data_IF_976277654745
#
_entry.id   IF_976277654745
#
_cell.length_a   1.000
_cell.length_b   1.000
_cell.length_c   1.000
_cell.angle_alpha   90.00
_cell.angle_beta   90.00
_cell.angle_gamma   90.00
#
_symmetry.space_group_name_H-M   'P 1'
#
loop_
_entity.id
_entity.type
_entity.pdbx_description
1 polymer ?
#
# COMPACT_ATOMS: atom_id res chain seq x y z
N UNK A 1 2.84 19.56 5.95
CA UNK A 1 3.77 19.52 4.89
C UNK A 1 4.56 20.67 4.03
N UNK A 2 4.40 21.61 4.86
CA UNK A 2 5.01 23.25 4.33
C UNK A 2 6.35 23.14 4.34
N UNK A 3 7.06 22.72 5.32
CA UNK A 3 8.28 23.36 6.35
C UNK A 3 9.53 22.36 5.45
N UNK A 4 8.94 21.20 4.57
CA UNK A 4 10.57 20.09 4.05
C UNK A 4 10.51 21.31 2.56
N UNK A 5 9.84 21.24 2.18
CA UNK A 5 9.79 22.26 0.62
C UNK A 5 10.54 23.45 0.74
N UNK A 6 10.61 24.51 1.59
CA UNK A 6 10.69 25.45 2.11
C UNK A 6 12.22 25.59 2.00
N UNK A 7 12.41 24.46 2.72
CA UNK A 7 13.74 23.95 3.52
C UNK A 7 15.09 23.86 1.84
N UNK A 8 14.49 23.09 0.73
CA UNK A 8 15.41 23.00 -0.43
C UNK A 8 15.38 23.41 -1.40
N UNK A 9 14.67 25.02 -1.49
CA UNK A 9 14.32 25.21 -2.87
C UNK A 9 14.35 26.92 -2.60
N UNK A 10 14.36 27.16 -1.77
CA UNK A 10 14.39 29.30 -1.00
C UNK A 10 13.38 29.59 -2.14
N UNK A 11 12.20 29.43 -2.74
CA UNK A 11 11.64 30.10 -3.58
C UNK A 11 10.33 30.39 -3.13
N UNK A 12 9.88 31.68 -2.77
CA UNK A 12 8.30 31.65 -2.42
C UNK A 12 7.04 31.89 -3.30
N UNK A 13 7.01 31.34 -4.52
CA UNK A 13 6.44 31.41 -5.44
C UNK A 13 5.38 30.21 -5.42
N UNK A 14 3.61 30.84 -5.07
CA UNK A 14 3.11 29.49 -4.88
C UNK A 14 2.96 28.95 -5.83
N UNK A 15 2.38 29.60 -7.07
CA UNK A 15 2.04 29.27 -8.45
C UNK A 15 2.96 27.92 -8.88
N UNK A 16 4.20 28.13 -8.37
CA UNK A 16 5.50 26.92 -8.86
C UNK A 16 5.53 25.70 -8.08
N UNK A 17 4.64 26.03 -6.66
CA UNK A 17 4.69 24.46 -5.63
C UNK A 17 3.15 24.24 -5.71
N UNK A 18 2.12 24.88 -6.72
CA UNK A 18 1.07 24.34 -7.59
C UNK A 18 1.00 23.23 -8.50
N UNK A 19 2.05 23.42 -9.53
CA UNK A 19 2.73 22.90 -10.86
C UNK A 19 3.41 21.59 -10.55
N UNK A 20 4.87 22.10 -9.21
CA UNK A 20 5.43 21.18 -8.40
C UNK A 20 4.19 19.30 -8.47
N UNK A 21 3.61 20.12 -7.18
CA UNK A 21 2.83 19.37 -6.51
C UNK A 21 1.50 18.26 -7.45
N UNK A 22 1.09 18.77 -8.06
CA UNK A 22 0.33 18.15 -9.60
C UNK A 22 1.14 17.06 -10.06
N UNK A 23 2.69 17.63 -10.70
CA UNK A 23 3.52 16.87 -11.47
C UNK A 23 3.68 15.62 -10.82
N UNK A 24 4.19 16.37 -9.23
CA UNK A 24 4.39 14.67 -8.13
C UNK A 24 3.15 13.91 -8.03
N UNK A 25 2.11 14.05 -8.00
CA UNK A 25 0.84 13.21 -8.08
C UNK A 25 0.48 12.75 -9.13
N UNK A 26 1.24 12.88 -10.58
CA UNK A 26 0.73 11.83 -11.42
C UNK A 26 2.15 10.93 -11.72
N UNK A 27 3.53 11.50 -11.24
CA UNK A 27 4.51 10.33 -10.79
C UNK A 27 4.19 9.35 -9.98
N UNK A 28 2.99 9.87 -8.54
CA UNK A 28 3.11 8.54 -8.09
C UNK A 28 2.07 7.60 -8.36
N UNK A 29 0.53 7.79 -9.04
CA UNK A 29 -0.06 7.64 -10.10
C UNK A 29 0.84 6.59 -10.78
N UNK A 30 1.59 7.19 -11.60
CA UNK A 30 2.41 6.10 -12.48
C UNK A 30 2.96 4.79 -11.52
N UNK A 31 3.56 5.23 -10.31
CA UNK A 31 4.66 4.46 -9.66
C UNK A 31 3.79 3.23 -8.98
N UNK A 32 2.06 3.41 -8.35
CA UNK A 32 1.38 2.61 -8.13
C UNK A 32 0.89 1.80 -9.69
N UNK A 33 1.11 2.04 -10.95
CA UNK A 33 0.76 1.35 -11.83
C UNK A 33 1.53 -0.09 -12.04
N UNK A 34 3.14 0.63 -11.96
CA UNK A 34 4.26 0.43 -11.74
C UNK A 34 4.43 -1.06 -11.15
N UNK A 35 4.45 -0.65 -9.77
CA UNK A 35 3.96 -1.64 -8.42
C UNK A 35 2.99 -2.69 -9.00
N UNK A 36 1.61 -2.74 -9.88
CA UNK A 36 0.73 -3.19 -9.98
C UNK A 36 1.23 -4.53 -11.35
N UNK A 37 1.92 -3.50 -12.03
CA UNK A 37 2.41 -4.42 -12.85
C UNK A 37 3.78 -5.56 -12.50
N UNK A 38 4.71 -4.85 -11.38
CA UNK A 38 5.84 -5.81 -11.07
C UNK A 38 5.06 -6.86 -9.98
N UNK A 39 4.06 -6.74 -8.93
CA UNK A 39 3.51 -7.78 -8.18
C UNK A 39 2.65 -8.67 -9.32
N UNK A 40 2.10 -8.32 -10.19
CA UNK A 40 1.32 -9.04 -11.05
C UNK A 40 2.64 -9.85 -11.57
N UNK A 41 3.83 -9.85 -12.54
CA UNK A 41 4.52 -10.63 -12.73
C UNK A 41 5.36 -11.31 -11.68
N UNK A 42 5.28 -11.16 -10.39
CA UNK A 42 5.64 -12.06 -9.32
C UNK A 42 4.57 -13.12 -8.99
N UNK A 43 3.30 -12.63 -8.76
CA UNK A 43 2.17 -13.67 -8.66
C UNK A 43 2.01 -14.56 -9.69
N UNK A 44 2.03 -13.99 -11.16
CA UNK A 44 2.46 -15.10 -12.08
C UNK A 44 3.48 -16.43 -11.54
N UNK A 45 4.72 -15.59 -11.43
CA UNK A 45 5.44 -16.68 -10.84
C UNK A 45 5.19 -17.67 -9.52
N UNK A 46 4.70 -17.03 -8.51
CA UNK A 46 4.29 -17.82 -7.45
C UNK A 46 3.38 -18.99 -7.88
N UNK A 47 2.18 -18.29 -8.69
CA UNK A 47 1.22 -19.05 -8.89
C UNK A 47 1.91 -20.16 -9.80
N UNK A 48 2.52 -19.90 -10.91
CA UNK A 48 3.70 -21.06 -11.73
C UNK A 48 3.59 -22.14 -10.72
N UNK A 49 4.74 -21.25 -9.73
CA UNK A 49 5.48 -22.44 -8.91
C UNK A 49 4.59 -23.27 -8.50
N UNK A 50 3.41 -22.95 -7.81
CA UNK A 50 2.33 -23.71 -6.99
C UNK A 50 1.69 -24.59 -7.99
N UNK A 51 1.88 -24.37 -9.06
CA UNK A 51 1.08 -25.34 -10.17
C UNK A 51 1.98 -26.81 -9.80
N UNK A 52 2.55 -26.51 -10.06
CA UNK A 52 4.38 -27.55 -10.51
C UNK A 52 3.84 -28.40 -8.74
N UNK A 53 3.42 -27.56 -7.88
CA UNK A 53 3.53 -28.59 -6.79
C UNK A 53 4.54 -27.89 -6.11
N UNK A 54 5.09 -26.95 -6.08
CA UNK A 54 6.67 -25.91 -4.99
C UNK A 54 6.04 -24.70 -4.80
N UNK A 55 7.05 -23.69 -4.11
CA UNK A 55 6.90 -22.25 -3.52
C UNK A 55 7.83 -22.05 -4.34
N UNK A 56 7.86 -20.56 -4.47
CA UNK A 56 9.11 -19.58 -4.87
C UNK A 56 8.84 -18.54 -3.76
N UNK A 57 9.12 -18.87 -2.44
CA UNK A 57 9.45 -17.81 -1.51
C UNK A 57 9.82 -16.40 -1.89
N UNK A 58 11.06 -16.20 -3.01
CA UNK A 58 11.28 -14.71 -3.35
C UNK A 58 10.09 -14.16 -4.00
N UNK A 59 9.61 -14.70 -4.72
CA UNK A 59 8.30 -14.80 -5.63
C UNK A 59 7.57 -13.53 -4.50
N UNK A 60 6.52 -14.53 -3.56
CA UNK A 60 5.63 -14.20 -2.33
C UNK A 60 6.15 -12.81 -1.65
N UNK A 61 7.53 -13.43 -1.12
CA UNK A 61 7.91 -11.79 -0.63
C UNK A 61 7.94 -10.25 -1.50
N UNK A 62 8.03 -10.93 -2.97
CA UNK A 62 8.11 -9.82 -3.63
C UNK A 62 6.53 -9.01 -3.84
N UNK A 63 5.79 -10.06 -3.93
CA UNK A 63 4.39 -9.95 -4.28
C UNK A 63 3.90 -8.87 -2.54
N UNK A 64 4.39 -9.50 -1.48
CA UNK A 64 4.15 -8.72 -0.34
C UNK A 64 4.88 -7.46 -0.06
N UNK A 65 5.72 -7.25 -0.53
CA UNK A 65 6.76 -6.01 -0.74
C UNK A 65 5.84 -4.99 -1.45
N UNK A 66 5.41 -5.35 -2.65
CA UNK A 66 5.21 -4.73 -3.66
C UNK A 66 3.83 -3.73 -3.14
N UNK A 67 2.86 -4.88 -2.72
CA UNK A 67 1.77 -4.41 -2.11
C UNK A 67 1.98 -3.71 -0.83
N UNK A 68 2.51 -3.75 0.04
CA UNK A 68 2.29 -2.57 0.53
C UNK A 68 3.73 -1.64 0.17
N UNK A 69 4.20 -1.18 -0.51
CA UNK A 69 5.08 -0.52 -1.01
C UNK A 69 3.67 0.25 -1.87
N UNK A 70 3.04 0.00 -2.43
CA UNK A 70 1.80 0.54 -2.94
C UNK A 70 1.02 0.80 -2.27
N UNK A 71 0.64 0.18 -0.88
CA UNK A 71 -0.14 0.58 0.00
C UNK A 71 0.29 2.03 0.57
N UNK A 72 1.39 2.12 0.96
CA UNK A 72 2.05 3.14 1.39
C UNK A 72 2.01 4.82 0.76
N UNK A 73 2.03 3.92 -0.73
CA UNK A 73 2.09 5.67 -1.31
C UNK A 73 0.65 5.99 -1.52
N UNK A 74 -0.43 5.03 -1.86
CA UNK A 74 -1.73 5.57 -1.57
C UNK A 74 -1.74 6.07 -0.18
N UNK A 75 -1.61 5.97 1.47
CA UNK A 75 -1.69 6.05 2.15
C UNK A 75 -0.69 7.57 2.56
N UNK A 76 0.29 7.97 1.97
CA UNK A 76 1.41 8.76 1.94
C UNK A 76 0.16 10.03 1.32
N UNK A 77 -0.42 9.96 -0.07
CA UNK A 77 -1.44 10.96 -0.73
C UNK A 77 -2.71 11.10 -0.49
N UNK A 78 -3.20 10.86 0.89
CA UNK A 78 -4.07 10.79 1.98
C UNK A 78 -4.03 11.43 2.95
N UNK A 79 -5.09 12.24 3.36
CA UNK A 79 -4.99 12.47 4.98
C UNK A 79 -6.08 11.92 5.85
N UNK A 80 -7.26 11.14 4.98
CA UNK A 80 -8.16 10.21 5.13
C UNK A 80 -7.77 9.01 5.98
N UNK A 81 -7.65 9.01 7.57
CA UNK A 81 -7.42 7.99 7.91
C UNK A 81 -8.42 6.51 8.39
N UNK A 82 -9.83 6.92 7.66
CA UNK A 82 -10.31 5.76 6.81
C UNK A 82 -10.16 5.18 5.51
N UNK A 83 -9.05 6.04 4.58
CA UNK A 83 -8.66 5.88 3.35
C UNK A 83 -7.69 4.56 3.79
N UNK A 84 -6.82 5.20 4.76
CA UNK A 84 -5.65 4.87 5.12
C UNK A 84 -5.71 3.26 5.38
N UNK A 85 -6.82 3.04 6.23
CA UNK A 85 -7.69 1.73 6.15
C UNK A 85 -8.03 0.86 5.03
N UNK A 86 -8.71 1.44 4.16
CA UNK A 86 -8.99 1.17 3.31
C UNK A 86 -8.07 0.59 2.43
N UNK A 87 -7.11 1.55 1.82
CA UNK A 87 -5.37 0.85 1.18
C UNK A 87 -4.95 0.04 1.67
N UNK A 88 -4.74 0.12 2.79
CA UNK A 88 -4.01 -1.22 3.68
C UNK A 88 -5.05 -2.47 3.83
N UNK A 89 -6.15 -2.16 3.62
CA UNK A 89 -6.93 -3.35 3.71
C UNK A 89 -7.24 -3.97 2.37
N UNK A 90 -6.63 -3.55 0.91
CA UNK A 90 -6.97 -3.72 -0.16
C UNK A 90 -5.23 -4.33 -0.29
N UNK A 91 -4.67 -3.51 -0.45
CA UNK A 91 -2.91 -4.39 -0.46
C UNK A 91 -2.79 -5.39 0.48
N UNK A 92 -3.52 -5.98 1.68
CA UNK A 92 -3.42 -7.11 2.67
C UNK A 92 -4.24 -8.30 1.74
N UNK A 93 -5.33 -7.82 0.84
CA UNK A 93 -6.06 -8.79 0.16
C UNK A 93 -5.53 -9.01 -0.96
N UNK A 94 -4.82 -8.16 -1.58
CA UNK A 94 -3.80 -7.89 -3.26
C UNK A 94 -2.56 -9.05 -2.53
N UNK A 95 -1.98 -8.87 -1.29
CA UNK A 95 -1.11 -9.48 -0.87
C UNK A 95 -1.43 -10.67 -0.51
N UNK A 96 -2.46 -11.57 0.06
CA UNK A 96 -2.85 -12.62 0.22
C UNK A 96 -3.12 -13.82 -1.04
N UNK A 97 -4.34 -12.88 -2.18
CA UNK A 97 -4.28 -13.34 -3.22
C UNK A 97 -3.07 -13.64 -4.24
N UNK A 98 -1.99 -13.05 -3.85
CA UNK A 98 -1.08 -13.29 -4.98
C UNK A 98 -0.32 -13.98 -4.81
N UNK A 99 -0.12 -14.80 -3.35
CA UNK A 99 1.15 -15.50 -2.56
C UNK A 99 0.58 -17.14 -2.37
N UNK A 100 1.55 -18.12 -2.07
CA UNK A 100 1.37 -19.24 -1.33
C UNK A 100 1.33 -18.94 0.17
N UNK A 101 0.74 -20.02 0.87
CA UNK A 101 0.57 -20.32 2.49
C UNK A 101 2.07 -19.52 3.28
N UNK A 102 2.99 -19.84 2.69
CA UNK A 102 4.45 -18.90 3.03
C UNK A 102 4.27 -17.57 2.82
N UNK A 103 3.12 -16.88 1.84
CA UNK A 103 3.18 -15.23 1.72
C UNK A 103 2.33 -14.98 2.80
N UNK A 104 0.95 -15.49 3.26
CA UNK A 104 0.62 -15.42 4.50
C UNK A 104 1.19 -14.49 5.17
N UNK A 105 2.44 -15.47 5.88
CA UNK A 105 3.10 -14.79 7.30
C UNK A 105 3.96 -12.83 6.47
N UNK A 106 4.57 -13.09 5.06
CA UNK A 106 5.00 -11.82 4.92
C UNK A 106 3.92 -10.76 5.04
N UNK A 107 2.86 -11.00 4.18
CA UNK A 107 1.65 -10.62 4.29
C UNK A 107 1.06 -9.55 6.20
N UNK A 108 1.16 -10.38 6.64
CA UNK A 108 1.23 -10.21 8.49
C UNK A 108 2.43 -9.01 8.86
N UNK A 109 3.87 -9.21 8.47
CA UNK A 109 4.54 -8.98 8.73
C UNK A 109 4.42 -7.25 8.41
N UNK A 110 4.33 -7.03 6.72
CA UNK A 110 3.77 -6.54 6.39
C UNK A 110 2.99 -4.88 7.04
N UNK A 111 1.89 -5.74 7.20
CA UNK A 111 0.60 -5.29 7.93
C UNK A 111 1.41 -4.36 9.19
N UNK A 112 2.14 -5.43 10.26
CA UNK A 112 2.54 -5.24 11.58
C UNK A 112 3.21 -4.15 11.05
N UNK A 113 4.30 -3.81 10.56
CA UNK A 113 5.27 -2.65 10.29
C UNK A 113 4.45 -1.56 9.21
N UNK A 114 3.71 -1.20 8.73
CA UNK A 114 2.71 -0.31 8.05
C UNK A 114 1.72 0.27 9.43
N UNK A 115 1.42 -0.51 10.20
CA UNK A 115 0.50 -0.30 11.18
C UNK A 115 0.93 0.59 12.58
N UNK A 116 2.34 0.25 12.27
CA UNK A 116 3.17 0.81 13.48
C UNK A 116 3.23 2.45 12.79
N UNK A 117 4.08 2.10 11.44
CA UNK A 117 4.26 3.37 10.58
C UNK A 117 3.60 4.72 10.80
N UNK A 118 2.04 4.28 10.16
CA UNK A 118 0.48 4.53 10.40
C UNK A 118 -0.09 5.24 12.12
N UNK A 119 0.16 4.64 12.88
CA UNK A 119 0.35 5.14 14.47
C UNK A 119 0.83 6.08 14.98
N UNK A 120 2.16 6.50 14.21
CA UNK A 120 3.28 7.30 14.57
C UNK A 120 2.94 8.98 13.41
N UNK A 121 2.99 8.45 11.95
CA UNK A 121 2.09 10.14 11.34
C UNK A 121 0.51 10.24 11.46
N UNK A 122 -0.49 9.73 12.31
CA UNK A 122 -1.91 9.64 12.86
C UNK A 122 -1.91 9.46 13.80
N UNK A 123 -3.42 9.70 14.18
CA UNK A 123 -3.79 10.07 15.67
C UNK A 123 -4.87 8.75 15.67
N UNK A 124 -4.50 7.92 14.73
CA UNK A 124 -5.56 6.58 14.62
C UNK A 124 -4.24 5.30 15.49
N UNK A 125 -4.94 4.33 16.62
CA UNK A 125 -4.38 3.53 16.61
C UNK A 125 -3.76 2.37 15.89
N UNK A 126 -2.85 1.87 16.44
CA UNK A 126 -1.87 0.66 15.65
C UNK A 126 -3.28 -0.01 15.23
N UNK A 127 -3.99 -0.49 16.24
CA UNK A 127 -5.14 -1.67 15.85
C UNK A 127 -5.85 -1.61 15.56
N UNK A 128 -6.14 -0.38 15.14
CA UNK A 128 -6.97 -0.09 14.04
C UNK A 128 -7.03 -0.18 12.76
N UNK A 129 -5.58 0.04 12.34
CA UNK A 129 -4.74 -0.33 10.98
C UNK A 129 -4.35 -1.71 10.68
N UNK A 130 -3.92 -2.81 12.24
CA UNK A 130 -3.85 -3.65 11.73
C UNK A 130 -5.05 -4.94 11.81
N UNK A 131 -6.26 -4.41 12.41
CA UNK A 131 -7.57 -5.01 11.82
C UNK A 131 -7.83 -4.89 10.68
N UNK A 132 -8.08 -3.65 10.22
CA UNK A 132 -8.03 -2.90 8.46
C UNK A 132 -7.22 -4.25 7.83
N UNK A 133 -6.17 -4.23 8.19
CA UNK A 133 -4.81 -5.33 7.40
C UNK A 133 -5.15 -6.75 7.42
N UNK A 134 -5.97 -6.93 8.53
CA UNK A 134 -6.40 -8.63 9.11
C UNK A 134 -7.73 -8.76 7.99
N UNK A 135 -8.57 -7.93 8.05
CA UNK A 135 -10.21 -7.79 6.75
C UNK A 135 -9.64 -8.27 5.56
N UNK A 136 -8.53 -7.46 5.34
CA UNK A 136 -8.01 -8.12 3.64
C UNK A 136 -7.40 -9.60 3.69
N UNK A 137 -6.61 -9.60 4.73
CA UNK A 137 -6.34 -10.91 4.49
C UNK A 137 -7.40 -12.39 4.65
N UNK A 138 -8.43 -12.08 5.65
CA UNK A 138 -8.93 -12.98 5.25
C UNK A 138 -10.82 -12.55 4.27
N UNK A 139 -9.93 -11.99 3.22
CA UNK A 139 -10.56 -12.45 2.20
C UNK A 139 -12.11 -10.87 2.11
N UNK A 140 -12.23 -10.16 3.25
CA UNK A 140 -13.25 -9.29 3.14
C UNK A 140 -13.43 -8.48 1.64
N UNK A 141 -14.99 -8.09 1.66
CA UNK A 141 -14.36 -6.79 0.68
C UNK A 141 -14.21 -5.69 1.36
N UNK A 142 -12.95 -4.83 1.09
CA UNK A 142 -12.61 -3.62 1.47
C UNK A 142 -13.31 -2.46 1.13
N UNK A 143 -14.27 -2.51 0.25
CA UNK A 143 -15.05 -1.41 -0.29
C UNK A 143 -16.15 -1.71 0.14
N UNK A 144 -16.53 -2.47 0.56
CA UNK A 144 -17.75 -2.11 1.45
C UNK A 144 -17.19 -1.57 2.97
N UNK A 145 -16.28 -2.69 3.57
CA UNK A 145 -16.23 -2.36 4.44
C UNK A 145 -15.67 -0.87 5.06
N UNK A 146 -15.01 -0.08 3.57
CA UNK A 146 -14.76 1.11 4.29
C UNK A 146 -15.79 2.21 3.09
N UNK A 147 -16.64 2.12 2.79
CA UNK A 147 -17.38 2.69 1.97
C UNK A 147 -17.04 4.13 1.93
N UNK A 148 -17.12 5.01 3.11
CA UNK A 148 -17.21 6.39 3.64
C UNK A 148 -15.66 6.77 2.77
N UNK A 149 -14.98 6.16 2.08
CA UNK A 149 -14.05 6.02 1.28
C UNK A 149 -13.99 6.81 0.06
N UNK A 150 -14.18 7.87 -0.74
CA UNK A 150 -14.42 8.16 -1.80
C UNK A 150 -12.77 8.02 -2.94
N UNK A 151 -12.26 7.24 -2.39
CA UNK A 151 -10.59 7.69 -2.93
C UNK A 151 -10.39 6.18 -3.57
N UNK A 152 -9.63 6.56 -4.41
CA UNK A 152 -9.07 5.15 -5.33
C UNK A 152 -7.48 5.37 -5.76
#
# INVERSE_FOLDING_TARGET
>A
MSAVIAFMTGSQDQREINILARQASELLGLAVSLLDALRTSFSQRSLEARSLGTSDPMADVAVATTSMIKSFVKTYNTEDDLCMQKFLCEANRECVEGTSDAGYLFCQIGTYGMSYALERSTYTPFEIYNDAGRRGRIGEDCVLAYHDCNEL
#
